data_IF_778726686780
#
_entry.id   IF_778726686780
#
_cell.length_a   1.000
_cell.length_b   1.000
_cell.length_c   1.000
_cell.angle_alpha   90.00
_cell.angle_beta   90.00
_cell.angle_gamma   90.00
#
_symmetry.space_group_name_H-M   'P 1'
#
loop_
_entity.id
_entity.type
_entity.pdbx_description
1 polymer ?
#
# COMPACT_ATOMS: atom_id res chain seq x y z
N UNK A 1 -46.16 34.58 -14.56
CA UNK A 1 -46.89 32.56 -15.30
C UNK A 1 -45.47 32.39 -16.05
N UNK A 2 -44.41 31.49 -15.64
CA UNK A 2 -43.83 30.54 -16.50
C UNK A 2 -44.28 29.24 -15.86
N UNK A 3 -44.95 28.52 -16.53
CA UNK A 3 -45.04 26.98 -16.08
C UNK A 3 -44.83 26.06 -17.45
N UNK A 4 -43.88 25.47 -17.36
CA UNK A 4 -43.38 23.97 -17.93
C UNK A 4 -42.44 24.52 -19.31
N UNK A 5 -41.17 23.89 -18.91
CA UNK A 5 -40.12 23.87 -20.14
C UNK A 5 -41.02 23.61 -21.24
N UNK A 6 -40.53 23.82 -22.18
CA UNK A 6 -40.50 23.23 -23.32
C UNK A 6 -39.33 21.80 -24.05
N UNK A 7 -40.46 20.81 -23.51
CA UNK A 7 -40.03 19.46 -24.22
C UNK A 7 -39.47 19.42 -25.35
N UNK A 8 -37.94 18.95 -25.59
CA UNK A 8 -37.46 18.23 -26.68
C UNK A 8 -37.84 17.09 -26.90
N UNK A 9 -38.45 17.13 -27.93
CA UNK A 9 -38.68 15.11 -28.04
C UNK A 9 -37.24 14.58 -28.78
N UNK A 10 -37.21 13.10 -28.34
CA UNK A 10 -36.80 12.41 -28.66
C UNK A 10 -36.43 12.44 -30.57
N UNK A 11 -35.12 12.27 -30.95
CA UNK A 11 -35.07 12.72 -32.21
C UNK A 11 -33.47 13.54 -32.87
N UNK A 12 -33.20 13.40 -34.37
CA UNK A 12 -32.28 13.94 -35.02
C UNK A 12 -32.19 15.69 -35.26
N UNK A 13 -31.62 16.50 -34.82
CA UNK A 13 -31.29 17.38 -35.28
C UNK A 13 -30.23 17.83 -35.78
N UNK A 14 -30.30 18.49 -37.23
CA UNK A 14 -29.14 18.95 -37.60
C UNK A 14 -29.81 20.66 -38.48
N UNK A 15 -28.33 21.32 -38.24
CA UNK A 15 -28.58 22.58 -38.79
C UNK A 15 -29.11 23.51 -38.18
N UNK A 16 -30.19 23.06 -36.82
CA UNK A 16 -30.96 23.95 -35.99
C UNK A 16 -30.92 24.72 -35.04
N UNK A 17 -31.56 25.60 -34.52
CA UNK A 17 -31.51 25.98 -33.08
C UNK A 17 -32.51 25.48 -32.60
N UNK A 18 -32.58 25.13 -31.32
CA UNK A 18 -33.39 24.33 -30.47
C UNK A 18 -33.98 25.32 -29.76
N UNK A 19 -35.62 25.48 -29.78
CA UNK A 19 -36.22 26.41 -28.76
C UNK A 19 -36.56 25.48 -27.19
N UNK A 20 -36.50 24.47 -27.22
CA UNK A 20 -36.29 24.31 -26.09
C UNK A 20 -35.66 23.94 -24.76
N UNK A 21 -36.08 23.60 -23.58
CA UNK A 21 -34.84 23.93 -22.56
C UNK A 21 -34.97 22.27 -21.55
N UNK A 22 -35.78 20.87 -22.47
CA UNK A 22 -35.75 19.62 -21.40
C UNK A 22 -35.67 18.77 -22.00
N UNK A 23 -35.05 17.76 -21.78
CA UNK A 23 -34.96 16.58 -22.78
C UNK A 23 -35.93 15.55 -21.48
N UNK A 24 -36.89 15.13 -21.43
CA UNK A 24 -38.07 14.66 -20.43
C UNK A 24 -38.10 13.28 -20.35
N UNK A 25 -37.53 12.50 -21.56
CA UNK A 25 -36.75 11.11 -21.68
C UNK A 25 -36.81 10.64 -23.09
N UNK A 26 -35.93 9.38 -23.44
CA UNK A 26 -35.56 9.31 -24.55
C UNK A 26 -33.70 9.64 -24.94
N UNK A 27 -33.33 10.07 -26.18
CA UNK A 27 -32.63 10.36 -27.00
C UNK A 27 -32.49 11.36 -28.06
N UNK A 28 -31.85 12.53 -27.69
CA UNK A 28 -32.00 13.78 -28.64
C UNK A 28 -30.60 13.57 -29.59
N UNK A 29 -30.10 13.94 -30.76
CA UNK A 29 -29.40 13.63 -31.40
C UNK A 29 -28.56 15.27 -32.17
N UNK A 30 -27.66 15.82 -31.91
CA UNK A 30 -27.10 16.86 -32.75
C UNK A 30 -26.25 17.34 -33.12
N UNK A 31 -26.19 17.26 -34.43
CA UNK A 31 -25.23 17.57 -35.61
C UNK A 31 -25.56 18.61 -36.14
N UNK A 32 -24.70 19.07 -37.30
CA UNK A 32 -24.39 20.17 -38.18
C UNK A 32 -24.58 21.58 -37.67
N UNK A 33 -23.84 21.50 -36.57
CA UNK A 33 -23.88 22.86 -35.89
C UNK A 33 -25.38 23.48 -35.18
N UNK A 34 -25.99 22.55 -35.00
CA UNK A 34 -27.41 22.48 -34.09
C UNK A 34 -27.10 23.50 -32.73
N UNK A 35 -27.89 24.11 -32.43
CA UNK A 35 -27.86 24.88 -30.86
C UNK A 35 -28.90 24.79 -30.39
N UNK A 36 -28.98 25.30 -28.74
CA UNK A 36 -29.86 25.56 -27.66
C UNK A 36 -30.04 27.00 -27.52
N UNK A 37 -31.27 27.79 -27.90
CA UNK A 37 -31.60 29.30 -27.37
C UNK A 37 -31.59 29.36 -26.43
N UNK A 38 -32.28 28.45 -25.65
CA UNK A 38 -32.55 28.96 -23.95
C UNK A 38 -31.44 28.93 -23.07
N UNK A 39 -31.30 29.85 -22.08
CA UNK A 39 -29.93 29.45 -20.89
C UNK A 39 -30.20 28.20 -20.35
N UNK A 40 -31.69 27.44 -20.38
CA UNK A 40 -31.10 26.40 -19.53
C UNK A 40 -31.56 25.42 -20.02
N UNK A 41 -30.64 24.08 -19.77
CA UNK A 41 -31.15 22.34 -20.21
C UNK A 41 -31.06 21.23 -19.47
N UNK A 42 -32.49 21.22 -18.94
CA UNK A 42 -32.22 20.13 -18.20
C UNK A 42 -32.67 18.51 -18.58
N UNK A 43 -32.31 17.47 -17.76
CA UNK A 43 -32.18 16.19 -18.35
C UNK A 43 -33.02 15.63 -17.30
N UNK A 44 -34.00 14.66 -17.68
CA UNK A 44 -34.18 14.03 -16.66
C UNK A 44 -33.86 12.49 -16.42
N UNK A 45 -34.54 11.80 -15.61
CA UNK A 45 -33.78 10.45 -15.51
C UNK A 45 -33.63 9.56 -16.68
N UNK A 46 -32.44 8.92 -16.90
CA UNK A 46 -32.12 8.21 -17.99
C UNK A 46 -32.21 9.31 -19.59
N UNK A 47 -32.37 10.15 -19.36
CA UNK A 47 -32.23 11.41 -21.16
C UNK A 47 -31.14 11.37 -21.38
N UNK A 48 -30.83 11.11 -22.75
CA UNK A 48 -29.95 11.38 -23.20
C UNK A 48 -29.68 12.38 -24.61
N UNK A 49 -28.46 12.73 -24.65
CA UNK A 49 -27.81 13.49 -25.44
C UNK A 49 -26.83 13.05 -26.41
N UNK A 50 -26.71 13.19 -27.69
CA UNK A 50 -25.71 12.67 -29.04
C UNK A 50 -25.17 13.70 -29.15
N UNK A 51 -23.74 14.09 -28.88
CA UNK A 51 -23.01 15.73 -28.94
C UNK A 51 -22.53 14.36 -30.62
N UNK A 52 -22.82 15.02 -31.51
CA UNK A 52 -22.21 14.72 -33.16
C UNK A 52 -21.88 15.67 -33.93
N UNK A 53 -20.83 16.32 -33.13
CA UNK A 53 -20.26 17.59 -33.65
C UNK A 53 -19.29 18.14 -33.46
N UNK A 54 -18.66 19.33 -33.63
CA UNK A 54 -17.83 20.15 -32.74
C UNK A 54 -18.86 21.17 -32.40
N UNK A 55 -18.77 21.60 -30.97
CA UNK A 55 -19.39 22.61 -30.93
C UNK A 55 -19.38 23.33 -29.33
N UNK A 56 -19.72 24.30 -28.88
CA UNK A 56 -19.98 24.80 -27.66
C UNK A 56 -21.37 24.90 -27.16
N UNK A 57 -21.70 24.12 -26.04
CA UNK A 57 -22.97 24.64 -25.28
C UNK A 57 -22.53 26.19 -24.77
N UNK A 58 -22.84 26.92 -25.10
CA UNK A 58 -22.44 28.68 -24.70
C UNK A 58 -23.76 28.76 -23.65
N UNK A 59 -23.20 29.60 -22.20
CA UNK A 59 -23.82 30.35 -21.27
C UNK A 59 -25.16 29.12 -20.60
N UNK A 60 -24.87 27.81 -20.67
CA UNK A 60 -26.06 27.28 -20.07
C UNK A 60 -25.78 26.60 -18.59
N UNK A 61 -27.10 26.15 -18.06
CA UNK A 61 -27.68 26.40 -16.79
C UNK A 61 -28.29 24.50 -17.41
N UNK A 62 -26.85 23.28 -17.16
CA UNK A 62 -27.54 22.36 -17.51
C UNK A 62 -27.65 21.71 -15.55
N UNK A 63 -28.69 21.07 -15.69
CA UNK A 63 -29.47 19.61 -15.17
C UNK A 63 -29.31 18.44 -15.30
N UNK A 64 -28.78 17.44 -14.83
CA UNK A 64 -28.34 16.16 -14.97
C UNK A 64 -29.62 15.35 -13.83
N UNK A 65 -30.27 15.08 -14.45
CA UNK A 65 -30.80 13.64 -13.87
C UNK A 65 -30.25 12.51 -13.38
N UNK A 66 -30.58 10.96 -12.37
CA UNK A 66 -30.07 10.15 -12.45
C UNK A 66 -29.70 9.38 -13.41
N UNK A 67 -28.95 8.95 -13.97
CA UNK A 67 -28.21 8.27 -15.17
C UNK A 67 -28.43 9.05 -16.64
N UNK A 68 -28.80 10.21 -16.70
CA UNK A 68 -28.68 11.34 -17.23
C UNK A 68 -27.43 11.46 -18.27
N UNK A 69 -27.13 11.56 -19.68
CA UNK A 69 -25.70 11.68 -20.31
C UNK A 69 -25.66 12.94 -21.46
N UNK A 70 -24.54 13.39 -21.72
CA UNK A 70 -24.12 13.87 -22.71
C UNK A 70 -23.15 12.87 -23.30
N UNK A 71 -23.18 12.44 -24.46
CA UNK A 71 -22.57 11.59 -25.27
C UNK A 71 -21.86 11.78 -26.45
N UNK A 72 -20.82 12.17 -26.67
CA UNK A 72 -19.80 12.65 -27.62
C UNK A 72 -19.68 12.12 -27.83
N UNK A 73 -20.28 11.30 -29.72
CA UNK A 73 -20.13 10.40 -30.66
C UNK A 73 -19.66 10.90 -31.79
N UNK A 74 -19.05 10.07 -32.53
CA UNK A 74 -17.73 10.14 -34.06
C UNK A 74 -16.69 10.94 -33.76
N UNK A 75 -16.20 10.16 -34.69
CA UNK A 75 -14.81 10.80 -34.85
C UNK A 75 -14.54 12.18 -34.89
N UNK A 76 -13.46 12.79 -34.66
CA UNK A 76 -12.96 14.23 -34.59
C UNK A 76 -14.61 15.00 -33.85
N UNK A 77 -15.48 14.66 -33.18
CA UNK A 77 -16.58 15.58 -32.31
C UNK A 77 -15.75 15.87 -31.23
N UNK A 78 -15.89 17.18 -30.90
CA UNK A 78 -15.91 17.80 -29.55
C UNK A 78 -16.63 18.79 -29.36
N UNK A 79 -16.81 18.90 -27.68
CA UNK A 79 -17.79 19.42 -26.86
C UNK A 79 -16.87 20.18 -25.94
N UNK A 80 -17.60 22.01 -26.00
CA UNK A 80 -16.63 22.48 -25.01
C UNK A 80 -18.21 23.27 -24.20
N UNK A 81 -17.95 23.61 -22.79
CA UNK A 81 -18.79 23.85 -22.06
C UNK A 81 -17.94 25.39 -21.98
N UNK A 82 -18.50 26.17 -22.15
CA UNK A 82 -17.69 27.72 -21.87
C UNK A 82 -17.89 27.89 -20.40
N UNK A 83 -16.94 29.18 -20.09
CA UNK A 83 -16.90 29.91 -18.89
C UNK A 83 -18.23 29.84 -17.86
N UNK A 84 -18.77 30.47 -18.94
CA UNK A 84 -20.51 30.87 -18.49
C UNK A 84 -21.04 29.70 -18.22
N UNK A 85 -21.13 28.13 -18.51
CA UNK A 85 -21.61 27.64 -18.16
C UNK A 85 -21.64 26.58 -17.32
N UNK A 86 -22.65 26.28 -16.86
CA UNK A 86 -22.94 25.21 -15.17
C UNK A 86 -23.46 24.03 -15.48
N UNK A 87 -22.55 22.57 -15.16
CA UNK A 87 -23.55 21.37 -15.23
C UNK A 87 -23.82 21.11 -13.67
N UNK A 88 -24.80 20.65 -13.69
CA UNK A 88 -25.27 20.23 -11.76
C UNK A 88 -26.05 18.82 -11.70
N UNK A 89 -25.52 17.89 -10.82
CA UNK A 89 -26.51 16.59 -10.68
C UNK A 89 -25.61 15.57 -10.49
N UNK A 90 -26.50 14.54 -11.08
CA UNK A 90 -25.89 13.34 -11.65
C UNK A 90 -25.15 13.01 -12.83
N UNK A 91 -23.56 13.77 -12.73
CA UNK A 91 -22.92 14.26 -14.04
C UNK A 91 -22.50 13.13 -14.40
N UNK A 92 -22.62 12.51 -16.03
CA UNK A 92 -22.07 12.37 -16.54
C UNK A 92 -22.51 12.50 -18.43
N UNK A 93 -20.55 13.04 -19.13
CA UNK A 93 -20.26 13.68 -20.02
C UNK A 93 -19.34 12.49 -20.52
N UNK A 94 -19.69 12.00 -21.50
CA UNK A 94 -18.54 11.11 -22.05
C UNK A 94 -18.35 10.66 -23.51
N UNK A 95 -17.64 10.12 -23.82
CA UNK A 95 -17.24 9.49 -25.83
C UNK A 95 -17.87 8.40 -25.53
N UNK A 96 -17.87 7.84 -26.84
CA UNK A 96 -17.81 6.68 -27.46
C UNK A 96 -16.77 5.43 -27.91
N UNK A 97 -15.42 6.78 -27.55
CA UNK A 97 -14.24 6.45 -27.48
C UNK A 97 -13.27 6.42 -28.93
N UNK A 98 -14.66 7.21 -30.06
CA UNK A 98 -14.17 7.51 -31.40
C UNK A 98 -12.66 8.27 -31.39
N UNK A 99 -12.01 8.16 -32.09
CA UNK A 99 -10.63 8.67 -32.64
C UNK A 99 -11.39 10.23 -32.71
N UNK A 100 -10.62 10.80 -31.60
CA UNK A 100 -10.62 12.74 -32.02
C UNK A 100 -11.70 13.10 -30.94
N UNK A 101 -12.04 12.44 -30.30
CA UNK A 101 -13.51 12.83 -29.53
C UNK A 101 -12.83 13.44 -28.43
N UNK A 102 -13.21 14.57 -27.61
CA UNK A 102 -12.53 15.58 -27.13
C UNK A 102 -13.95 16.63 -26.19
N UNK A 103 -14.03 16.59 -25.24
CA UNK A 103 -14.24 17.54 -23.59
C UNK A 103 -13.84 18.44 -23.75
N UNK A 104 -14.18 19.68 -22.88
CA UNK A 104 -13.62 20.84 -22.67
C UNK A 104 -14.12 21.34 -21.38
N UNK A 105 -13.83 21.30 -20.48
CA UNK A 105 -14.62 22.24 -19.51
C UNK A 105 -13.91 23.73 -19.22
N UNK A 106 -14.86 24.61 -19.72
CA UNK A 106 -13.89 25.85 -19.23
C UNK A 106 -15.03 26.76 -18.24
N UNK A 107 -16.51 25.91 -17.86
CA UNK A 107 -17.19 26.48 -16.78
C UNK A 107 -17.14 25.39 -15.85
N UNK A 108 -18.14 25.69 -15.21
CA UNK A 108 -18.13 24.87 -13.66
C UNK A 108 -19.07 23.39 -13.56
N UNK A 109 -18.49 22.71 -13.13
CA UNK A 109 -19.29 21.31 -12.91
C UNK A 109 -19.36 21.06 -11.62
N UNK A 110 -20.74 20.52 -11.01
CA UNK A 110 -20.86 20.30 -9.19
C UNK A 110 -21.71 18.40 -9.79
N UNK A 111 -20.52 17.50 -9.65
CA UNK A 111 -21.54 16.17 -9.55
C UNK A 111 -21.86 16.41 -7.76
N UNK A 112 -23.26 16.43 -7.79
CA UNK A 112 -23.97 15.76 -6.21
C UNK A 112 -24.66 14.76 -5.89
N UNK A 113 -24.76 13.85 -6.83
CA UNK A 113 -25.75 12.60 -5.74
C UNK A 113 -24.82 11.24 -6.91
N UNK A 114 -24.81 9.91 -6.50
CA UNK A 114 -25.10 8.96 -7.06
C UNK A 114 -23.46 8.34 -8.21
N UNK A 115 -23.43 8.09 -9.29
CA UNK A 115 -22.05 8.00 -9.77
C UNK A 115 -22.28 8.25 -11.01
N UNK A 116 -21.40 10.01 -11.52
CA UNK A 116 -20.88 10.58 -12.51
C UNK A 116 -20.00 9.77 -12.98
N UNK A 117 -19.29 10.36 -14.76
CA UNK A 117 -18.43 9.96 -15.33
C UNK A 117 -17.94 11.40 -16.47
N UNK A 118 -16.58 12.05 -16.51
CA UNK A 118 -16.16 12.56 -17.15
C UNK A 118 -15.15 12.08 -17.98
N UNK A 119 -15.28 11.96 -19.34
CA UNK A 119 -14.11 11.07 -20.09
C UNK A 119 -14.39 11.57 -21.75
N UNK A 120 -12.92 11.47 -22.27
CA UNK A 120 -13.25 11.67 -23.82
C UNK A 120 -11.95 11.08 -24.19
N UNK A 121 -11.90 10.80 -25.43
CA UNK A 121 -9.90 10.56 -26.13
C UNK A 121 -8.87 11.44 -25.16
N UNK A 122 -9.66 12.99 -25.81
CA UNK A 122 -9.16 14.24 -25.14
C UNK A 122 -10.48 14.94 -24.05
N UNK A 123 -9.81 14.73 -22.47
CA UNK A 123 -10.43 14.89 -21.85
C UNK A 123 -9.78 16.78 -21.16
N UNK A 124 -9.99 17.96 -21.22
CA UNK A 124 -9.55 18.83 -20.71
C UNK A 124 -10.14 19.73 -19.78
N UNK A 125 -9.86 19.97 -18.26
CA UNK A 125 -10.49 21.24 -17.59
C UNK A 125 -9.76 22.50 -17.24
N UNK A 126 -9.70 23.38 -17.77
CA UNK A 126 -9.70 24.74 -17.48
C UNK A 126 -10.48 25.24 -16.47
N UNK A 127 -11.85 24.90 -16.73
CA UNK A 127 -12.69 25.85 -15.19
C UNK A 127 -12.64 24.76 -13.60
N UNK A 128 -13.72 24.73 -13.33
CA UNK A 128 -13.98 23.91 -11.68
C UNK A 128 -14.97 23.07 -11.98
N UNK A 129 -14.47 21.54 -11.46
CA UNK A 129 -14.79 20.95 -11.21
C UNK A 129 -15.14 20.42 -9.74
N UNK A 130 -16.50 20.23 -9.16
CA UNK A 130 -16.60 19.37 -7.59
C UNK A 130 -17.21 18.55 -7.64
N UNK A 131 -17.28 17.55 -7.06
CA UNK A 131 -17.85 16.30 -6.61
C UNK A 131 -18.22 16.87 -4.78
N UNK A 132 -19.78 16.77 -4.75
CA UNK A 132 -20.19 17.46 -3.38
C UNK A 132 -20.92 16.13 -2.75
N UNK A 133 -21.13 14.85 -3.65
CA UNK A 133 -21.61 13.91 -2.90
C UNK A 133 -21.01 12.33 -3.91
N UNK A 134 -21.26 11.58 -3.52
CA UNK A 134 -21.38 9.93 -4.68
C UNK A 134 -19.64 9.70 -4.95
N UNK A 135 -19.82 9.21 -6.27
CA UNK A 135 -18.69 8.91 -6.66
C UNK A 135 -18.10 10.18 -8.58
N UNK A 136 -17.23 10.55 -8.69
CA UNK A 136 -16.98 10.86 -10.10
C UNK A 136 -16.22 10.43 -10.49
N UNK A 137 -15.66 9.82 -11.58
CA UNK A 137 -14.76 9.16 -12.08
C UNK A 137 -14.62 10.32 -13.78
N UNK A 138 -13.25 10.95 -13.50
CA UNK A 138 -12.65 11.63 -14.22
C UNK A 138 -11.67 11.11 -15.05
N UNK A 139 -11.90 10.80 -16.65
CA UNK A 139 -10.81 10.04 -17.36
C UNK A 139 -11.34 8.93 -17.44
N UNK A 140 -10.51 7.77 -17.96
CA UNK A 140 -10.90 6.54 -18.35
C UNK A 140 -9.60 5.49 -18.50
N UNK A 141 -8.95 4.33 -17.71
CA UNK A 141 -8.09 3.75 -17.83
C UNK A 141 -7.88 2.85 -19.14
N UNK A 142 -8.32 2.93 -19.74
CA UNK A 142 -7.89 2.28 -21.56
C UNK A 142 -7.21 3.21 -22.50
N UNK A 143 -6.38 2.69 -22.88
CA UNK A 143 -5.27 2.91 -23.92
C UNK A 143 -5.87 3.93 -24.91
N UNK A 144 -5.45 5.05 -24.69
CA UNK A 144 -5.96 6.45 -26.12
C UNK A 144 -6.86 7.49 -25.21
N UNK A 145 -6.91 7.55 -23.70
CA UNK A 145 -7.84 8.38 -23.10
C UNK A 145 -6.58 9.07 -22.74
N UNK A 146 -6.89 10.40 -22.56
CA UNK A 146 -5.89 11.31 -21.70
C UNK A 146 -6.60 12.25 -21.18
N UNK A 147 -6.41 13.04 -20.05
CA UNK A 147 -7.13 14.18 -19.47
C UNK A 147 -5.84 15.13 -19.14
N UNK A 148 -6.26 16.46 -19.00
CA UNK A 148 -5.40 17.85 -18.54
C UNK A 148 -6.35 18.46 -17.73
N UNK A 149 -6.04 18.65 -16.35
CA UNK A 149 -6.14 19.79 -15.69
C UNK A 149 -5.44 21.04 -15.72
N UNK A 150 -6.23 22.20 -16.03
CA UNK A 150 -5.48 23.44 -15.58
C UNK A 150 -6.06 24.04 -15.10
N UNK A 151 -7.67 23.75 -14.54
CA UNK A 151 -8.52 24.36 -13.39
C UNK A 151 -8.60 23.79 -12.18
N UNK A 152 -9.54 23.37 -11.21
CA UNK A 152 -9.49 23.21 -10.49
C UNK A 152 -10.28 21.75 -10.55
N UNK A 153 -9.94 21.22 -9.42
CA UNK A 153 -10.76 19.50 -9.16
C UNK A 153 -10.97 19.38 -7.77
N UNK A 154 -12.21 19.18 -7.00
CA UNK A 154 -12.47 19.39 -5.76
C UNK A 154 -12.88 18.30 -5.08
N UNK A 155 -12.65 17.26 -4.87
CA UNK A 155 -13.75 16.60 -3.41
C UNK A 155 -13.91 16.96 -2.50
N UNK A 156 -15.65 17.31 -2.29
CA UNK A 156 -15.96 17.99 -0.96
C UNK A 156 -16.91 16.94 -0.44
N UNK A 157 -17.17 16.39 0.77
CA UNK A 157 -17.66 15.67 1.48
C UNK A 157 -17.62 14.39 1.99
N UNK A 158 -18.63 14.19 3.09
CA UNK A 158 -18.05 12.92 3.20
C UNK A 158 -18.95 11.41 2.55
N UNK A 159 -18.34 10.71 2.42
CA UNK A 159 -18.60 9.84 1.08
C UNK A 159 -18.33 9.87 -0.42
N UNK A 160 -17.69 11.04 -0.86
CA UNK A 160 -17.29 11.76 -1.85
C UNK A 160 -16.51 11.07 -2.35
N UNK A 161 -16.31 10.46 -3.55
CA UNK A 161 -14.69 9.99 -3.87
C UNK A 161 -14.51 10.22 -5.36
N UNK A 162 -13.55 11.29 -5.88
CA UNK A 162 -13.18 11.36 -7.15
C UNK A 162 -11.89 10.33 -7.19
N UNK A 163 -12.47 9.75 -8.63
CA UNK A 163 -11.41 8.81 -9.40
C UNK A 163 -10.28 9.47 -10.50
N UNK A 164 -8.99 9.54 -9.65
CA UNK A 164 -8.61 9.96 -11.22
C UNK A 164 -7.78 9.00 -11.66
N UNK A 165 -8.68 8.36 -13.30
CA UNK A 165 -8.16 7.53 -14.09
C UNK A 165 -6.88 7.38 -14.81
N UNK A 166 -6.29 6.54 -15.20
CA UNK A 166 -5.44 6.44 -16.40
C UNK A 166 -4.45 7.13 -16.16
N UNK A 167 -3.78 7.87 -17.16
CA UNK A 167 -2.84 8.93 -17.71
C UNK A 167 -3.87 10.60 -17.18
N UNK A 168 -3.73 11.41 -16.08
CA UNK A 168 -4.81 12.49 -15.89
C UNK A 168 -3.19 13.59 -15.43
N UNK A 169 -3.51 13.96 -16.25
CA UNK A 169 -1.91 15.42 -16.44
C UNK A 169 -2.86 16.18 -15.38
N UNK A 170 -1.83 16.67 -13.83
CA UNK A 170 -2.41 17.67 -13.01
C UNK A 170 -1.74 18.98 -13.38
N UNK A 171 -1.61 20.09 -14.00
CA UNK A 171 -1.33 21.30 -14.05
C UNK A 171 -1.83 22.73 -13.59
N UNK A 172 -3.06 21.80 -12.97
CA UNK A 172 -4.21 22.70 -11.55
C UNK A 172 -3.97 22.70 -10.37
N UNK A 173 -5.05 22.75 -9.85
CA UNK A 173 -4.62 22.34 -8.45
C UNK A 173 -5.98 21.35 -8.18
N UNK A 174 -5.98 19.84 -7.27
CA UNK A 174 -6.62 18.93 -6.74
C UNK A 174 -6.89 19.20 -5.35
N UNK A 175 -8.11 19.63 -5.02
CA UNK A 175 -8.26 19.46 -3.18
C UNK A 175 -9.18 18.50 -2.74
N UNK A 176 -8.73 17.53 -2.12
CA UNK A 176 -9.39 16.94 -1.41
C UNK A 176 -10.06 17.51 0.46
N UNK A 177 -11.06 17.78 0.56
CA UNK A 177 -12.13 18.83 1.47
C UNK A 177 -13.07 18.15 2.18
N UNK A 178 -13.90 17.96 3.55
CA UNK A 178 -14.75 17.53 4.05
C UNK A 178 -15.08 16.41 4.47
N UNK A 179 -13.54 15.54 4.68
CA UNK A 179 -13.63 14.14 4.28
C UNK A 179 -14.15 13.82 2.69
N UNK A 180 -13.77 14.58 1.78
CA UNK A 180 -14.01 13.75 0.15
C UNK A 180 -12.62 13.12 -0.29
N UNK A 181 -12.89 12.72 -0.86
CA UNK A 181 -11.52 11.92 -1.43
C UNK A 181 -10.79 11.95 -2.77
N UNK A 182 -9.73 12.00 -3.03
CA UNK A 182 -8.93 11.92 -4.57
C UNK A 182 -8.51 10.74 -4.59
N UNK A 183 -8.86 10.02 -5.66
CA UNK A 183 -8.47 8.32 -6.16
C UNK A 183 -7.70 8.22 -7.09
N UNK A 184 -6.06 7.90 -6.65
CA UNK A 184 -5.82 8.06 -8.18
C UNK A 184 -5.50 6.19 -8.66
N UNK A 185 -6.11 5.74 -9.49
CA UNK A 185 -6.11 4.04 -9.80
C UNK A 185 -5.73 3.50 -11.16
N UNK A 186 -5.17 4.90 -11.74
CA UNK A 186 -4.55 4.64 -13.08
C UNK A 186 -2.48 4.77 -13.20
N UNK A 187 -2.91 4.80 -14.51
CA UNK A 187 -0.71 4.99 -14.40
C UNK A 187 -0.38 6.15 -14.21
N UNK A 188 0.55 7.04 -13.48
CA UNK A 188 0.57 8.14 -13.85
C UNK A 188 2.48 8.59 -13.54
N UNK A 189 3.33 9.11 -14.20
CA UNK A 189 3.70 9.74 -13.88
C UNK A 189 4.22 10.96 -12.82
N UNK A 190 5.23 10.83 -11.89
CA UNK A 190 4.80 11.89 -10.55
C UNK A 190 4.50 12.91 -10.86
N UNK A 191 5.08 13.77 -11.58
CA UNK A 191 4.58 15.16 -12.23
C UNK A 191 3.22 15.37 -12.60
N UNK A 192 2.56 14.20 -13.09
CA UNK A 192 1.34 14.67 -13.52
C UNK A 192 -0.17 14.73 -11.92
N UNK A 193 0.91 14.34 -11.23
CA UNK A 193 -0.32 14.73 -9.69
C UNK A 193 -0.26 15.96 -9.30
N UNK A 194 0.76 16.98 -9.96
CA UNK A 194 0.91 18.41 -9.80
C UNK A 194 0.58 18.92 -8.22
N UNK A 195 -0.12 19.73 -8.45
CA UNK A 195 -0.82 20.44 -7.26
C UNK A 195 -1.70 20.03 -6.43
N UNK A 196 -1.70 19.41 -4.88
CA UNK A 196 -2.32 18.84 -4.50
C UNK A 196 -2.66 18.87 -3.39
N UNK A 197 -4.35 19.56 -2.32
CA UNK A 197 -4.09 20.44 -1.53
C UNK A 197 -5.11 19.10 -0.33
N UNK A 198 -4.69 19.04 0.53
CA UNK A 198 -5.58 18.22 1.38
C UNK A 198 -5.81 19.47 2.59
N UNK A 199 -7.68 19.50 2.79
CA UNK A 199 -7.82 20.62 3.50
C UNK A 199 -9.28 19.36 4.27
N UNK A 200 -8.81 18.82 5.39
CA UNK A 200 -10.17 17.64 6.17
C UNK A 200 -9.91 16.35 5.18
N UNK A 201 -9.97 16.28 3.87
CA UNK A 201 -9.61 15.09 3.00
C UNK A 201 -8.78 14.41 3.15
N UNK A 202 -8.85 13.42 2.03
CA UNK A 202 -7.60 12.22 1.69
C UNK A 202 -7.39 12.10 0.22
N UNK A 203 -6.16 11.73 -0.04
CA UNK A 203 -5.20 11.59 -1.04
C UNK A 203 -4.67 10.00 -1.16
N UNK A 204 -5.32 9.47 -2.26
CA UNK A 204 -5.25 8.04 -2.35
C UNK A 204 -4.30 7.51 -3.49
N UNK A 205 -3.19 6.74 -2.75
CA UNK A 205 -2.45 6.24 -4.32
C UNK A 205 -2.81 4.48 -4.69
N UNK A 206 -3.58 3.98 -5.38
CA UNK A 206 -4.18 3.21 -5.64
C UNK A 206 -3.80 1.97 -6.74
N UNK A 207 -3.36 3.26 -7.87
CA UNK A 207 -2.66 2.63 -9.13
C UNK A 207 -1.41 2.84 -8.91
N UNK A 208 -0.68 2.72 -10.05
CA UNK A 208 0.74 3.32 -10.10
C UNK A 208 1.34 4.70 -10.31
N UNK A 209 2.36 4.47 -9.81
CA UNK A 209 2.93 6.09 -9.37
C UNK A 209 4.71 6.24 -10.00
N UNK A 210 4.67 6.02 -11.29
CA UNK A 210 5.99 5.97 -11.91
C UNK A 210 6.82 7.20 -11.40
N UNK A 211 7.52 7.01 -10.18
CA UNK A 211 8.65 8.55 -9.98
C UNK A 211 9.74 8.05 -10.03
N UNK A 212 10.61 7.51 -11.31
CA UNK A 212 11.93 7.25 -11.88
C UNK A 212 12.26 8.33 -12.09
N UNK A 213 13.58 8.42 -11.36
CA UNK A 213 14.47 9.84 -11.56
C UNK A 213 13.80 10.92 -10.95
N UNK A 214 12.65 10.91 -10.30
CA UNK A 214 11.56 12.22 -9.87
C UNK A 214 11.82 12.12 -8.13
N UNK A 215 10.95 12.86 -7.47
CA UNK A 215 11.00 13.51 -5.47
C UNK A 215 9.61 13.25 -5.61
N UNK A 216 8.74 12.38 -5.48
CA UNK A 216 7.41 12.70 -4.75
C UNK A 216 7.22 13.29 -3.66
N UNK A 217 6.43 14.57 -3.41
CA UNK A 217 6.36 15.53 -2.55
C UNK A 217 5.45 15.62 -1.94
N UNK A 218 5.36 16.30 -0.52
CA UNK A 218 4.21 15.72 -0.13
C UNK A 218 3.24 17.08 -0.75
N UNK A 219 1.60 16.48 -0.42
CA UNK A 219 0.57 17.40 -0.94
C UNK A 219 0.95 18.54 0.29
N UNK A 220 0.06 19.85 -0.38
CA UNK A 220 -0.24 20.32 0.84
C UNK A 220 -1.47 20.47 2.06
N UNK A 221 -0.65 20.60 3.28
CA UNK A 221 -1.74 20.01 4.10
C UNK A 221 -1.85 18.37 4.67
N UNK A 222 -1.00 17.63 4.03
CA UNK A 222 -1.09 16.20 4.66
C UNK A 222 0.03 15.81 4.15
N UNK A 223 -0.45 14.59 3.51
CA UNK A 223 0.01 13.33 3.06
C UNK A 223 -0.56 12.35 1.72
N UNK A 224 0.05 12.11 1.36
CA UNK A 224 -0.61 11.05 0.14
C UNK A 224 -0.54 9.27 0.98
N UNK A 225 -1.47 8.45 0.95
CA UNK A 225 -1.69 7.34 1.62
C UNK A 225 -1.57 5.97 0.11
N UNK A 226 -0.76 5.64 0.91
CA UNK A 226 -0.34 4.50 -0.47
C UNK A 226 -1.71 3.05 0.46
N UNK A 227 -2.52 2.97 -0.64
CA UNK A 227 -3.93 2.22 -0.72
C UNK A 227 -3.92 1.48 -1.51
N UNK A 228 -2.99 0.32 -1.74
CA UNK A 228 -2.80 -1.10 -2.44
C UNK A 228 -1.74 -0.60 -3.98
N UNK A 229 -1.63 1.00 -3.89
CA UNK A 229 -0.54 1.24 -4.99
C UNK A 229 0.43 0.91 -5.11
N UNK A 230 1.12 1.08 -6.31
CA UNK A 230 3.12 0.62 -6.16
C UNK A 230 3.85 2.77 -6.78
N UNK A 231 4.49 2.46 -6.28
CA UNK A 231 5.43 3.28 -6.12
C UNK A 231 6.81 2.98 -7.19
N UNK A 232 7.33 3.31 -8.20
CA UNK A 232 8.39 3.05 -8.91
C UNK A 232 9.64 3.64 -8.94
N UNK A 233 10.26 3.30 -8.68
CA UNK A 233 11.65 4.13 -8.45
C UNK A 233 11.90 5.57 -7.53
N UNK A 234 13.05 6.35 -7.89
CA UNK A 234 13.36 7.52 -6.84
C UNK A 234 12.81 7.65 -5.96
N UNK A 235 13.09 9.10 -5.40
CA UNK A 235 12.50 9.23 -3.70
C UNK A 235 11.21 9.44 -3.10
N UNK A 236 11.09 9.43 -2.30
CA UNK A 236 9.66 9.67 -1.72
C UNK A 236 10.09 10.92 -0.66
N UNK A 237 9.84 11.68 -0.15
CA UNK A 237 10.38 13.22 0.61
C UNK A 237 9.73 12.59 2.00
N UNK A 238 10.23 13.48 3.04
CA UNK A 238 9.72 13.11 4.60
C UNK A 238 8.54 13.63 4.51
N UNK A 239 7.55 12.30 5.04
CA UNK A 239 6.33 13.47 5.77
C UNK A 239 5.36 13.62 3.93
N UNK A 240 5.77 12.82 2.97
CA UNK A 240 5.03 13.03 1.72
C UNK A 240 4.12 11.63 1.64
N UNK A 241 4.24 10.74 2.19
CA UNK A 241 3.85 9.09 2.49
C UNK A 241 3.21 8.64 3.64
N UNK A 242 2.03 7.84 4.06
CA UNK A 242 1.62 7.48 4.61
C UNK A 242 1.39 6.07 4.47
N UNK A 243 1.36 4.83 5.07
CA UNK A 243 1.33 3.84 5.15
C UNK A 243 -0.26 3.18 5.61
N UNK A 244 -0.95 2.42 4.65
CA UNK A 244 -2.70 2.08 5.72
C UNK A 244 -2.57 0.63 5.38
N UNK A 245 -3.50 0.14 6.09
CA UNK A 245 -4.39 -1.28 6.00
C UNK A 245 -4.14 -1.99 4.54
N UNK A 246 -4.87 -1.38 3.77
CA UNK A 246 -4.17 -1.76 2.19
C UNK A 246 -2.92 -2.17 1.82
N UNK A 247 -1.90 -1.94 2.43
CA UNK A 247 -0.59 -1.83 1.95
C UNK A 247 -0.63 -1.09 0.66
N UNK A 248 0.98 -1.93 0.03
CA UNK A 248 0.78 -1.18 -0.92
C UNK A 248 2.54 -1.62 -1.44
N UNK A 249 3.00 -1.35 -2.44
CA UNK A 249 4.58 -1.56 -3.19
C UNK A 249 5.39 -0.40 -3.28
N UNK A 250 6.57 -0.49 -2.51
CA UNK A 250 7.62 0.44 -3.10
C UNK A 250 8.89 -0.50 -4.01
N UNK A 251 8.66 -0.10 -4.95
CA UNK A 251 9.75 -0.97 -5.81
C UNK A 251 10.61 -0.02 -6.71
N UNK A 252 12.01 -0.14 -5.99
CA UNK A 252 13.21 0.25 -6.17
C UNK A 252 13.37 2.18 -5.55
N UNK A 253 11.83 2.60 -5.38
CA UNK A 253 11.55 3.78 -4.38
C UNK A 253 12.33 4.02 -2.91
N UNK A 254 13.08 5.38 -2.75
CA UNK A 254 13.37 5.19 -1.76
C UNK A 254 12.57 6.58 -0.63
N UNK A 255 11.99 6.01 0.31
CA UNK A 255 11.59 6.76 1.39
C UNK A 255 12.48 7.78 2.29
N UNK A 256 12.36 8.95 2.30
CA UNK A 256 13.54 9.76 2.93
C UNK A 256 12.71 10.05 4.35
N UNK A 257 13.85 9.71 5.10
CA UNK A 257 12.92 9.79 6.67
C UNK A 257 12.42 8.13 7.29
N UNK A 258 11.81 8.08 7.79
CA UNK A 258 11.63 7.21 8.98
C UNK A 258 10.27 5.71 8.50
N UNK A 259 10.71 5.21 8.51
CA UNK A 259 9.19 3.91 7.89
C UNK A 259 8.47 3.76 9.16
N UNK A 260 7.01 4.55 9.16
CA UNK A 260 6.29 4.73 9.64
C UNK A 260 4.75 3.85 9.48
N UNK A 261 4.82 3.15 9.90
CA UNK A 261 3.66 1.69 9.86
C UNK A 261 2.52 1.73 11.37
N UNK A 262 2.59 3.06 11.59
CA UNK A 262 1.93 3.21 13.33
C UNK A 262 0.55 2.73 13.24
N UNK A 263 -0.29 3.16 12.28
CA UNK A 263 -1.50 2.48 11.86
C UNK A 263 -1.71 1.09 12.13
N UNK A 264 -2.35 -0.12 12.84
CA UNK A 264 -2.87 -0.78 13.19
C UNK A 264 -3.21 -1.75 11.71
N UNK A 265 -2.34 -2.46 11.18
CA UNK A 265 -2.51 -3.55 10.44
C UNK A 265 -2.00 -3.12 8.84
N UNK A 266 -0.89 -1.69 9.32
CA UNK A 266 -0.30 -1.44 7.61
C UNK A 266 0.55 -1.81 7.68
N UNK A 267 0.92 -2.30 6.12
CA UNK A 267 1.78 -2.89 5.44
C UNK A 267 2.40 -2.31 4.41
N UNK A 268 3.55 -2.49 3.96
CA UNK A 268 4.52 -2.30 2.75
C UNK A 268 4.99 -3.43 2.26
N UNK A 269 5.27 -3.33 1.10
CA UNK A 269 5.94 -4.60 0.58
C UNK A 269 7.11 -4.14 -0.57
N UNK A 270 8.40 -4.57 -0.01
CA UNK A 270 9.50 -3.95 -0.53
C UNK A 270 10.26 -4.62 -2.11
N UNK A 271 10.26 -4.23 -2.81
CA UNK A 271 10.94 -4.87 -4.02
C UNK A 271 11.66 -3.66 -4.83
N UNK A 272 12.54 -4.66 -5.62
CA UNK A 272 13.08 -3.45 -6.49
C UNK A 272 14.12 -2.24 -5.96
N UNK A 273 14.48 -3.40 -4.87
CA UNK A 273 16.00 -2.36 -4.13
C UNK A 273 15.24 -1.58 -3.29
N UNK A 274 13.75 -1.47 -2.91
CA UNK A 274 13.32 -0.37 -1.98
C UNK A 274 13.85 0.10 -1.11
N UNK A 275 13.99 1.18 -0.12
CA UNK A 275 14.71 1.24 1.11
C UNK A 275 13.53 2.61 1.53
N UNK A 276 14.58 2.81 3.07
CA UNK A 276 14.37 4.10 3.61
C UNK A 276 15.27 4.92 4.54
N UNK A 277 15.60 6.07 4.53
CA UNK A 277 16.84 7.04 4.54
C UNK A 277 17.06 6.67 6.31
N UNK A 278 15.69 7.03 6.83
CA UNK A 278 15.85 7.25 8.55
C UNK A 278 15.81 6.72 9.18
N UNK A 279 16.70 6.29 10.52
CA UNK A 279 16.80 5.28 11.29
C UNK A 279 16.22 4.67 11.85
N UNK A 280 14.85 5.06 11.84
CA UNK A 280 13.58 4.61 12.94
C UNK A 280 12.67 3.43 11.98
N UNK A 281 12.44 2.28 12.04
CA UNK A 281 11.04 1.49 11.62
C UNK A 281 10.00 1.43 12.99
N UNK A 282 8.74 2.26 13.11
CA UNK A 282 7.88 1.73 13.96
C UNK A 282 6.83 0.84 13.29
N UNK A 283 6.41 -0.50 13.92
CA UNK A 283 5.60 -1.23 13.73
C UNK A 283 4.34 -1.16 14.80
N UNK A 284 2.99 -0.76 14.16
CA UNK A 284 1.78 -0.94 15.16
C UNK A 284 1.42 -2.21 15.03
N UNK A 285 0.71 -2.66 16.14
CA UNK A 285 -0.33 -4.11 16.22
C UNK A 285 -0.33 -4.63 15.05
N UNK A 286 -0.42 -5.52 14.31
CA UNK A 286 -0.66 -6.67 12.92
C UNK A 286 0.37 -5.84 12.00
N UNK A 287 1.26 -4.61 11.87
CA UNK A 287 1.64 -3.98 11.03
C UNK A 287 2.68 -4.91 10.27
N UNK A 288 3.10 -4.54 8.71
CA UNK A 288 4.14 -5.80 8.53
C UNK A 288 5.14 -5.30 7.08
N UNK A 289 6.11 -5.76 7.09
CA UNK A 289 6.52 -5.59 5.95
C UNK A 289 6.72 -7.01 5.08
N UNK A 290 6.11 -6.82 3.85
CA UNK A 290 7.13 -7.68 2.54
C UNK A 290 8.61 -7.52 2.07
N UNK A 291 8.79 -8.71 2.46
CA UNK A 291 10.36 -8.16 2.15
C UNK A 291 10.81 -8.92 0.90
N UNK A 292 10.27 -8.88 -0.23
CA UNK A 292 10.44 -9.27 -1.05
C UNK A 292 11.87 -8.97 -2.30
N UNK A 293 12.88 -9.18 -1.72
CA UNK A 293 13.97 -8.71 -2.44
C UNK A 293 15.42 -9.12 -1.21
N UNK A 294 16.30 -9.02 -2.24
CA UNK A 294 17.88 -8.90 -1.78
C UNK A 294 18.06 -7.85 -0.69
N UNK A 295 18.48 -7.93 0.22
CA UNK A 295 19.27 -6.26 0.62
C UNK A 295 19.20 -6.39 2.32
N UNK A 296 19.82 -5.48 2.99
CA UNK A 296 19.95 -4.93 4.34
C UNK A 296 19.28 -3.84 4.71
N UNK A 297 18.99 -3.68 6.10
CA UNK A 297 18.17 -2.96 6.50
C UNK A 297 19.68 -2.66 7.46
N UNK A 298 20.38 -0.96 7.26
CA UNK A 298 21.56 -0.64 7.93
C UNK A 298 21.38 -0.02 8.64
N UNK A 299 22.08 0.15 10.16
CA UNK A 299 21.71 0.90 11.17
C UNK A 299 20.50 1.51 11.45
N UNK A 300 19.11 0.65 11.02
CA UNK A 300 18.02 0.75 11.90
C UNK A 300 18.06 0.32 12.95
N UNK A 301 16.91 1.17 13.74
CA UNK A 301 15.99 1.03 15.33
C UNK A 301 14.75 0.60 14.64
N UNK A 302 14.62 -0.85 15.08
CA UNK A 302 12.99 -1.55 14.62
C UNK A 302 12.06 -1.75 15.83
N UNK A 303 11.13 -1.35 15.71
CA UNK A 303 10.26 -1.26 17.44
C UNK A 303 8.73 -2.19 16.50
N UNK A 304 8.77 -3.25 16.95
CA UNK A 304 7.97 -4.24 16.49
C UNK A 304 6.55 -4.11 17.84
N UNK A 305 5.43 -3.68 17.27
CA UNK A 305 4.46 -3.93 18.11
C UNK A 305 3.94 -5.41 17.96
N UNK A 306 2.32 -5.93 19.06
CA UNK A 306 2.23 -6.86 19.18
C UNK A 306 1.55 -7.49 17.63
N UNK A 307 1.75 -8.71 17.53
CA UNK A 307 1.66 -9.60 15.95
C UNK A 307 2.65 -8.63 14.51
N UNK A 308 2.91 -7.77 14.61
CA UNK A 308 3.96 -7.17 13.68
C UNK A 308 5.06 -8.65 13.51
N UNK A 309 5.27 -7.79 12.07
CA UNK A 309 6.20 -8.79 11.11
C UNK A 309 7.01 -8.54 10.07
N UNK A 310 7.91 -8.81 9.65
CA UNK A 310 8.78 -8.72 8.48
C UNK A 310 9.11 -10.27 7.92
N UNK A 311 8.49 -10.12 6.90
CA UNK A 311 8.35 -11.62 6.21
C UNK A 311 8.88 -11.44 4.73
N UNK A 312 10.44 -11.79 4.77
CA UNK A 312 10.97 -12.37 3.71
C UNK A 312 10.14 -14.09 2.77
N UNK A 313 9.69 -13.21 1.41
CA UNK A 313 8.70 -13.71 1.07
C UNK A 313 9.28 -14.31 -0.55
N UNK A 314 9.50 -14.64 -1.58
CA UNK A 314 9.64 -15.40 -2.69
C UNK A 314 11.63 -15.85 -2.69
N UNK A 315 11.21 -16.87 -3.61
CA UNK A 315 12.91 -17.48 -3.94
C UNK A 315 13.84 -16.58 -3.99
N UNK A 316 15.05 -17.04 -3.03
CA UNK A 316 16.36 -16.22 -3.06
C UNK A 316 16.31 -14.68 -2.21
N UNK A 317 14.91 -14.50 -1.79
CA UNK A 317 14.81 -13.08 -1.22
C UNK A 317 15.39 -13.43 0.09
N UNK A 318 16.50 -12.31 0.99
CA UNK A 318 17.54 -12.19 1.91
C UNK A 318 17.33 -11.35 2.26
N UNK A 319 16.78 -11.05 3.72
CA UNK A 319 17.05 -9.91 4.73
C UNK A 319 18.19 -10.20 5.56
N UNK A 320 18.82 -9.01 5.69
CA UNK A 320 19.98 -8.70 6.43
C UNK A 320 19.66 -7.30 7.48
N UNK A 321 19.97 -8.00 8.93
CA UNK A 321 20.34 -6.93 9.63
C UNK A 321 21.73 -6.34 9.88
N UNK A 322 21.93 -5.46 9.72
CA UNK A 322 23.72 -5.17 9.89
C UNK A 322 24.04 -4.92 11.44
N UNK A 323 24.90 -4.57 11.72
CA UNK A 323 25.58 -4.43 12.98
C UNK A 323 25.31 -3.41 14.40
N UNK A 324 24.50 -2.52 12.98
CA UNK A 324 24.16 -1.72 13.81
C UNK A 324 22.53 -1.35 13.82
N UNK A 325 21.74 -2.28 13.54
CA UNK A 325 20.95 -2.86 13.71
C UNK A 325 20.26 -2.95 14.91
N UNK A 326 19.07 -2.42 14.95
CA UNK A 326 18.44 -3.02 16.67
C UNK A 326 16.95 -3.32 16.55
N UNK A 327 16.47 -4.48 16.70
CA UNK A 327 15.40 -4.56 16.92
C UNK A 327 14.73 -5.38 18.05
N UNK A 328 13.40 -4.53 18.52
CA UNK A 328 12.95 -4.86 20.00
C UNK A 328 11.44 -4.75 19.91
N UNK A 329 10.98 -5.77 20.90
CA UNK A 329 8.96 -5.90 20.91
C UNK A 329 8.84 -6.91 20.44
N UNK A 330 7.68 -7.16 20.02
CA UNK A 330 6.99 -8.63 20.11
C UNK A 330 7.75 -9.50 18.28
N UNK A 331 8.79 -9.85 18.70
CA UNK A 331 9.66 -10.00 17.66
C UNK A 331 9.62 -11.03 16.56
N UNK A 332 8.39 -10.87 15.32
CA UNK A 332 8.84 -11.55 14.25
C UNK A 332 9.27 -11.26 12.94
N UNK A 333 10.53 -12.43 12.69
CA UNK A 333 10.92 -11.78 11.15
C UNK A 333 11.50 -13.35 11.00
N UNK A 334 10.35 -13.54 10.06
CA UNK A 334 10.48 -14.95 8.86
C UNK A 334 10.11 -15.44 7.50
N UNK A 335 10.73 -16.29 7.03
CA UNK A 335 10.28 -16.21 5.68
C UNK A 335 9.21 -17.07 5.42
N UNK A 336 8.88 -17.25 3.82
CA UNK A 336 7.38 -18.18 3.03
C UNK A 336 7.94 -19.68 3.21
N UNK A 337 9.25 -19.86 3.36
CA UNK A 337 9.91 -21.43 3.35
C UNK A 337 10.17 -21.27 1.70
N UNK A 338 10.31 -20.22 0.74
CA UNK A 338 10.45 -20.23 -0.20
C UNK A 338 12.08 -21.07 -0.39
N UNK A 339 12.92 -21.43 -1.78
CA UNK A 339 13.72 -22.15 -1.68
C UNK A 339 14.94 -20.42 -1.69
N UNK A 340 15.99 -21.27 -1.18
CA UNK A 340 17.18 -19.76 -1.22
C UNK A 340 16.58 -18.98 -0.13
N UNK A 341 15.45 -18.43 0.62
CA UNK A 341 15.37 -17.36 1.52
C UNK A 341 15.96 -17.53 2.94
N UNK A 342 16.69 -16.52 3.30
CA UNK A 342 17.49 -16.23 3.89
C UNK A 342 17.31 -14.93 5.00
N UNK A 343 17.94 -15.30 6.37
CA UNK A 343 17.67 -14.07 7.57
C UNK A 343 19.11 -14.22 8.31
N UNK A 344 19.77 -12.78 7.77
CA UNK A 344 21.22 -12.72 8.70
C UNK A 344 20.79 -11.67 9.86
N UNK A 345 21.34 -12.01 10.94
CA UNK A 345 21.14 -11.04 12.21
C UNK A 345 22.62 -10.70 12.29
N UNK A 346 23.27 -9.69 12.32
CA UNK A 346 24.20 -9.08 12.58
C UNK A 346 24.31 -8.58 13.98
N UNK A 347 23.15 -7.42 14.04
CA UNK A 347 23.13 -6.66 14.85
C UNK A 347 22.52 -7.47 16.68
N UNK A 348 21.29 -6.24 17.02
CA UNK A 348 21.06 -6.77 18.47
C UNK A 348 18.90 -7.11 18.34
N UNK A 349 18.95 -8.37 18.30
CA UNK A 349 17.11 -8.25 18.28
C UNK A 349 16.83 -8.70 20.31
N UNK A 350 15.77 -7.95 20.42
CA UNK A 350 15.25 -8.37 22.20
C UNK A 350 13.71 -8.19 21.80
N UNK A 351 13.95 -9.35 22.27
CA UNK A 351 12.16 -10.19 22.34
C UNK A 351 11.41 -9.49 23.89
N UNK A 352 10.88 -8.63 23.83
CA UNK A 352 10.25 -8.41 24.98
C UNK A 352 8.64 -8.45 25.80
N UNK A 353 7.81 -9.60 24.70
CA UNK A 353 6.39 -9.62 25.05
C UNK A 353 6.11 -10.74 24.55
N UNK A 354 4.71 -11.25 24.45
CA UNK A 354 4.31 -11.87 23.78
C UNK A 354 5.12 -13.47 23.32
N UNK A 355 4.42 -13.57 21.72
CA UNK A 355 5.00 -14.89 21.60
C UNK A 355 5.97 -14.25 19.98
N UNK A 356 7.19 -14.68 20.07
CA UNK A 356 7.55 -14.01 18.64
C UNK A 356 8.29 -15.52 17.84
N UNK A 357 8.95 -14.61 16.68
CA UNK A 357 9.77 -16.51 15.67
C UNK A 357 10.84 -15.48 14.73
N UNK A 358 11.09 -16.37 14.76
CA UNK A 358 12.44 -16.09 13.55
C UNK A 358 13.26 -17.16 12.77
N UNK A 359 13.11 -17.03 11.88
CA UNK A 359 13.45 -18.49 10.94
C UNK A 359 13.45 -18.01 9.76
N UNK A 360 14.08 -18.61 8.98
CA UNK A 360 14.15 -18.32 7.15
C UNK A 360 14.57 -19.93 6.93
N UNK A 361 14.68 -20.40 5.39
CA UNK A 361 15.13 -21.81 4.76
C UNK A 361 16.40 -21.52 5.59
N UNK A 362 16.99 -20.55 5.31
CA UNK A 362 18.58 -20.32 5.65
C UNK A 362 18.74 -19.54 7.08
N UNK A 363 18.97 -19.65 8.12
CA UNK A 363 18.44 -18.29 9.22
C UNK A 363 20.02 -18.72 9.77
N UNK A 364 20.50 -16.97 10.08
CA UNK A 364 21.90 -16.97 10.35
C UNK A 364 21.91 -15.90 11.57
N UNK A 365 22.46 -15.99 12.79
CA UNK A 365 22.62 -15.27 13.99
C UNK A 365 24.30 -15.13 14.24
N UNK A 366 24.67 -14.03 13.84
CA UNK A 366 26.34 -13.38 14.08
C UNK A 366 26.19 -11.97 14.98
N UNK A 367 25.03 -11.65 15.50
CA UNK A 367 24.76 -10.76 16.33
C UNK A 367 24.35 -11.18 17.64
N UNK A 368 23.57 -9.87 18.12
CA UNK A 368 22.25 -11.42 19.40
C UNK A 368 21.62 -11.29 19.43
N UNK A 369 20.68 -11.83 20.09
CA UNK A 369 19.34 -12.00 20.28
C UNK A 369 19.07 -12.35 21.87
N UNK A 370 18.04 -11.92 22.47
CA UNK A 370 18.27 -11.79 23.64
C UNK A 370 16.52 -11.59 23.86
N UNK A 371 16.20 -12.58 24.58
CA UNK A 371 14.51 -12.99 24.76
C UNK A 371 14.28 -12.46 26.45
N UNK A 372 13.87 -11.59 27.15
CA UNK A 372 13.32 -10.81 28.74
C UNK A 372 12.24 -11.42 28.86
N UNK A 373 10.88 -11.45 28.13
CA UNK A 373 9.89 -11.61 28.66
C UNK A 373 8.81 -12.46 27.20
N UNK A 374 8.16 -13.62 27.47
CA UNK A 374 7.54 -14.16 26.28
C UNK A 374 8.15 -15.39 25.97
N UNK A 375 8.11 -15.57 25.00
CA UNK A 375 8.07 -16.91 24.13
C UNK A 375 9.24 -16.78 22.91
N UNK A 376 9.94 -16.85 22.59
CA UNK A 376 10.65 -16.81 21.26
C UNK A 376 10.68 -18.27 20.04
N UNK A 377 10.57 -18.59 19.61
CA UNK A 377 10.85 -19.34 18.21
C UNK A 377 11.87 -18.89 17.82
N UNK A 378 12.70 -19.76 17.53
CA UNK A 378 14.23 -19.66 16.59
C UNK A 378 14.13 -21.13 15.54
N UNK A 379 13.84 -20.77 14.41
CA UNK A 379 14.33 -21.59 12.88
C UNK A 379 12.82 -22.17 13.39
N UNK A 380 13.01 -22.86 12.49
CA UNK A 380 11.24 -23.93 12.45
C UNK A 380 11.77 -25.67 12.07
N UNK A 381 10.72 -26.19 12.78
CA UNK A 381 11.08 -27.87 12.75
C UNK A 381 10.87 -28.68 11.00
N UNK A 382 11.41 -28.20 10.37
CA UNK A 382 10.99 -28.82 8.93
C UNK A 382 12.57 -28.76 8.52
N UNK A 383 12.74 -30.41 7.64
CA UNK A 383 14.56 -30.62 6.87
C UNK A 383 14.82 -28.89 6.04
N UNK A 384 13.97 -28.98 5.46
CA UNK A 384 14.30 -27.98 4.25
C UNK A 384 14.90 -26.12 5.45
N UNK A 385 14.91 -26.27 6.58
CA UNK A 385 15.19 -24.77 7.31
C UNK A 385 16.37 -25.59 8.28
N UNK A 386 17.16 -24.41 8.54
CA UNK A 386 18.28 -24.39 9.31
C UNK A 386 18.75 -23.32 9.49
N UNK A 387 19.23 -23.42 10.85
CA UNK A 387 19.97 -21.99 11.39
C UNK A 387 21.19 -22.58 12.39
N UNK A 388 22.24 -21.33 11.90
CA UNK A 388 23.03 -21.35 12.74
C UNK A 388 23.37 -19.79 13.69
N UNK A 389 23.92 -20.25 14.49
CA UNK A 389 24.21 -18.98 15.53
C UNK A 389 25.67 -19.20 15.76
N UNK A 390 26.24 -18.24 15.28
CA UNK A 390 27.72 -17.89 15.95
C UNK A 390 28.40 -16.51 16.30
N UNK A 391 27.22 -15.85 16.99
CA UNK A 391 26.89 -14.57 17.59
C UNK A 391 26.42 -15.39 19.32
N UNK A 392 25.39 -14.53 19.71
CA UNK A 392 24.76 -14.92 21.20
C UNK A 392 23.50 -15.18 21.23
N UNK A 393 23.17 -15.75 21.79
CA UNK A 393 21.66 -15.85 21.95
C UNK A 393 21.50 -16.32 23.89
N UNK A 394 20.52 -15.31 24.55
CA UNK A 394 20.32 -14.81 25.58
C UNK A 394 18.97 -15.58 25.84
N UNK A 395 18.44 -16.02 27.24
CA UNK A 395 16.86 -16.01 27.36
C UNK A 395 17.44 -15.64 29.09
N UNK A 396 16.29 -13.99 29.38
CA UNK A 396 17.02 -13.51 30.65
C UNK A 396 15.46 -13.05 31.27
N UNK A 397 15.22 -14.00 31.91
CA UNK A 397 13.75 -13.52 32.90
C UNK A 397 12.69 -14.82 33.00
N UNK A 398 12.26 -14.57 34.00
CA UNK A 398 11.30 -15.47 34.71
C UNK A 398 10.30 -15.93 33.98
N UNK A 399 9.47 -17.10 33.26
CA UNK A 399 8.45 -17.09 32.29
C UNK A 399 9.14 -17.16 31.15
N UNK A 400 10.30 -16.59 30.90
CA UNK A 400 10.66 -16.37 29.80
C UNK A 400 11.48 -17.34 28.85
N UNK A 401 10.82 -18.06 27.61
CA UNK A 401 11.74 -19.03 26.98
C UNK A 401 11.89 -18.74 25.57
N UNK A 402 13.40 -19.70 24.73
CA UNK A 402 13.73 -19.51 23.51
C UNK A 402 13.44 -20.92 23.33
N UNK A 403 12.96 -21.16 22.15
CA UNK A 403 12.68 -22.54 21.74
C UNK A 403 13.67 -22.65 20.44
N UNK A 404 14.26 -23.72 20.58
CA UNK A 404 15.56 -23.66 19.28
C UNK A 404 15.33 -24.94 18.38
N UNK A 405 14.72 -24.70 17.40
CA UNK A 405 13.67 -25.79 16.63
C UNK A 405 14.51 -26.15 15.50
N UNK A 406 13.69 -27.44 15.33
CA UNK A 406 14.90 -28.23 13.94
C UNK A 406 16.25 -28.28 13.89
N UNK A 407 16.77 -28.33 12.95
CA UNK A 407 18.36 -28.38 12.97
C UNK A 407 19.09 -27.09 13.36
N UNK A 408 19.43 -26.57 14.50
CA UNK A 408 20.18 -25.20 14.95
C UNK A 408 21.10 -25.75 15.46
N UNK A 409 22.16 -25.30 14.45
CA UNK A 409 23.77 -25.66 14.90
C UNK A 409 24.50 -24.34 15.82
N UNK A 410 25.23 -24.45 17.21
CA UNK A 410 25.40 -23.65 17.67
C UNK A 410 26.98 -23.41 17.67
N UNK A 411 27.44 -22.20 16.63
CA UNK A 411 28.91 -21.81 17.20
C UNK A 411 29.36 -20.82 17.63
N UNK A 412 28.75 -20.35 18.58
CA UNK A 412 28.34 -19.28 19.64
C UNK A 412 28.42 -19.34 20.88
N UNK A 413 27.43 -18.56 21.49
CA UNK A 413 27.14 -18.83 22.78
C UNK A 413 25.89 -18.83 23.29
N UNK A 414 25.50 -19.73 23.59
CA UNK A 414 23.42 -19.11 24.64
C UNK A 414 24.10 -19.40 25.66
N UNK A 415 23.21 -18.57 26.37
CA UNK A 415 22.90 -18.00 27.75
C UNK A 415 21.69 -18.20 28.30
N UNK A 416 21.49 -19.21 29.34
CA UNK A 416 19.91 -18.87 30.16
C UNK A 416 20.23 -18.25 31.82
N UNK A 417 19.51 -17.28 32.59
CA UNK A 417 19.78 -16.69 32.99
C UNK A 417 18.30 -16.14 33.69
N UNK A 418 18.64 -15.61 35.23
CA UNK A 418 17.30 -14.78 35.27
C UNK A 418 16.13 -15.80 35.53
N UNK A 419 16.03 -17.35 35.72
CA UNK A 419 15.25 -18.52 35.59
C UNK A 419 14.41 -18.52 33.99
N UNK A 420 15.02 -17.93 32.87
CA UNK A 420 14.74 -18.26 31.50
C UNK A 420 15.15 -19.72 31.10
N UNK A 421 14.40 -20.20 30.00
CA UNK A 421 14.64 -21.37 29.57
C UNK A 421 15.24 -21.51 28.06
N UNK A 422 16.25 -22.53 27.72
CA UNK A 422 16.45 -22.40 26.68
C UNK A 422 15.93 -24.08 26.44
N UNK A 423 15.31 -23.78 25.40
CA UNK A 423 14.63 -25.67 25.17
C UNK A 423 15.02 -26.12 23.45
N UNK A 424 15.37 -26.84 23.45
CA UNK A 424 15.79 -27.82 22.03
C UNK A 424 14.65 -28.65 21.89
N UNK A 425 14.08 -28.53 20.64
CA UNK A 425 12.71 -29.35 20.27
C UNK A 425 12.74 -30.04 19.34
N UNK A 426 14.06 -29.76 18.65
CA UNK A 426 14.16 -30.23 17.07
C UNK A 426 15.05 -31.27 16.98
N UNK A 427 15.18 -32.25 15.89
CA UNK A 427 16.37 -33.25 15.91
C UNK A 427 17.79 -32.71 15.59
N UNK A 428 18.62 -32.30 16.68
CA UNK A 428 19.71 -31.85 16.83
C UNK A 428 20.88 -33.19 16.94
N UNK A 429 22.22 -32.89 16.94
CA UNK A 429 23.61 -33.24 17.08
C UNK A 429 23.80 -32.85 18.70
N UNK A 430 25.17 -33.74 19.34
CA UNK A 430 25.72 -33.24 20.60
C UNK A 430 26.20 -31.70 19.61
N UNK A 431 27.00 -31.98 19.09
CA UNK A 431 28.02 -30.68 18.30
C UNK A 431 26.90 -29.39 18.46
N UNK A 432 25.95 -29.55 17.90
CA UNK A 432 25.00 -28.61 17.18
C UNK A 432 24.18 -28.03 18.74
N UNK A 433 24.41 -28.74 20.00
CA UNK A 433 24.06 -27.77 21.09
C UNK A 433 25.69 -26.30 21.35
N UNK A 434 26.46 -26.84 21.02
CA UNK A 434 27.67 -25.85 21.35
C UNK A 434 28.23 -25.32 22.38
N UNK A 435 28.33 -24.53 23.01
CA UNK A 435 29.02 -23.35 24.00
C UNK A 435 27.34 -23.41 24.64
N UNK A 436 27.03 -23.27 25.84
CA UNK A 436 25.60 -22.89 26.50
C UNK A 436 26.38 -23.17 27.71
N UNK A 437 25.66 -21.64 28.49
CA UNK A 437 26.03 -21.42 29.83
C UNK A 437 25.12 -20.97 30.86
N UNK A 438 24.77 -21.22 32.11
CA UNK A 438 23.60 -21.07 32.59
C UNK A 438 24.15 -20.31 33.74
N UNK A 439 23.34 -18.97 33.79
CA UNK A 439 23.58 -18.13 35.51
C UNK A 439 22.23 -17.68 35.82
N UNK A 440 21.61 -19.26 36.45
CA UNK A 440 20.15 -19.33 37.68
C UNK A 440 18.93 -19.33 36.26
N UNK A 441 19.48 -19.97 34.94
CA UNK A 441 18.90 -20.31 33.72
C UNK A 441 18.74 -21.96 33.96
N UNK A 442 17.50 -22.72 33.02
CA UNK A 442 17.46 -23.47 32.13
C UNK A 442 17.97 -24.27 31.13
N UNK A 443 18.76 -25.56 30.80
CA UNK A 443 18.91 -25.70 29.54
C UNK A 443 17.94 -26.80 29.86
N UNK A 444 17.04 -27.12 28.57
CA UNK A 444 15.85 -28.52 28.89
C UNK A 444 16.20 -29.24 27.21
N UNK A 445 16.16 -30.33 27.20
CA UNK A 445 16.03 -31.44 25.94
C UNK A 445 14.98 -31.86 25.79
N UNK A 446 14.17 -31.23 24.56
CA UNK A 446 12.99 -31.74 24.54
C UNK A 446 12.48 -32.79 23.37
N UNK A 447 13.55 -32.49 22.17
CA UNK A 447 13.78 -33.08 21.24
C UNK A 447 14.40 -34.03 21.28
N UNK A 448 15.05 -34.77 19.82
CA UNK A 448 16.22 -35.58 19.70
C UNK A 448 17.36 -35.12 19.78
N UNK A 449 18.35 -35.48 20.35
CA UNK A 449 19.81 -35.40 20.32
C UNK A 449 20.66 -36.21 19.81
N UNK A 450 21.20 -36.76 18.56
CA UNK A 450 21.80 -37.09 18.45
C UNK A 450 23.41 -37.37 18.94
N UNK A 451 23.74 -38.46 19.60
CA UNK A 451 24.88 -38.28 20.59
C UNK A 451 26.02 -39.28 19.94
N UNK A 452 25.65 -40.17 18.99
CA UNK A 452 26.22 -41.53 18.47
C UNK A 452 28.01 -41.07 18.26
N UNK A 453 28.65 -41.92 18.73
CA UNK A 453 29.87 -41.66 18.64
C UNK A 453 30.00 -40.46 19.22
N UNK A 454 29.73 -39.92 20.48
CA UNK A 454 30.48 -38.18 20.80
C UNK A 454 29.83 -38.59 22.03
N UNK A 455 30.29 -37.40 22.96
CA UNK A 455 29.91 -37.51 24.06
C UNK A 455 29.33 -35.84 24.70
N UNK A 456 28.22 -36.17 25.36
CA UNK A 456 27.26 -34.93 26.18
C UNK A 456 27.92 -34.51 27.01
N UNK A 457 28.78 -32.98 27.34
CA UNK A 457 28.97 -32.40 27.75
C UNK A 457 27.79 -31.84 28.73
N UNK A 458 28.21 -31.55 30.29
CA UNK A 458 27.16 -30.52 30.96
C UNK A 458 27.87 -29.22 30.41
N UNK A 459 26.88 -28.47 30.26
CA UNK A 459 27.19 -26.43 29.86
C UNK A 459 27.66 -25.88 31.60
N UNK A 460 28.59 -25.24 30.79
CA UNK A 460 29.13 -24.04 32.16
C UNK A 460 28.26 -23.81 33.08
N UNK A 461 27.96 -24.10 34.51
CA UNK A 461 27.33 -23.32 34.99
C UNK A 461 26.38 -24.28 35.85
N UNK A 462 25.83 -25.42 35.03
CA UNK A 462 24.79 -26.27 35.47
C UNK A 462 24.56 -27.60 34.52
N UNK A 463 23.37 -27.61 34.54
CA UNK A 463 23.36 -29.39 33.93
C UNK A 463 22.14 -29.41 32.46
N UNK A 464 22.10 -29.99 32.04
CA UNK A 464 21.42 -30.20 30.59
C UNK A 464 19.96 -30.96 31.44
N UNK A 465 18.87 -30.60 31.08
CA UNK A 465 17.66 -31.84 31.53
C UNK A 465 17.26 -32.38 30.71
N UNK A 466 17.23 -33.19 30.99
CA UNK A 466 16.05 -33.95 30.09
C UNK A 466 14.55 -33.70 30.29
N UNK A 467 13.67 -33.19 29.31
CA UNK A 467 12.45 -32.63 29.16
C UNK A 467 11.64 -33.05 28.02
N UNK A 468 11.47 -34.32 28.19
CA UNK A 468 10.71 -35.45 27.62
C UNK A 468 11.32 -35.61 26.12
N UNK A 469 12.47 -34.97 26.02
CA UNK A 469 13.52 -35.41 24.65
C UNK A 469 14.28 -36.55 24.93
N UNK A 470 14.80 -36.77 23.17
CA UNK A 470 15.54 -38.44 23.60
C UNK A 470 17.00 -38.31 23.46
N UNK A 471 17.72 -39.04 23.84
CA UNK A 471 19.53 -38.82 23.49
C UNK A 471 19.81 -40.63 23.17
N UNK A 472 20.42 -39.95 21.80
CA UNK A 472 20.28 -41.30 21.24
C UNK A 472 22.01 -41.48 20.91
N UNK A 473 22.51 -42.88 21.37
CA UNK A 473 23.59 -43.35 21.19
C UNK A 473 24.67 -42.61 22.44
N UNK A 474 25.96 -42.68 22.39
CA UNK A 474 27.18 -42.29 22.69
C UNK A 474 27.38 -42.59 24.25
N UNK A 475 27.93 -41.35 24.88
CA UNK A 475 28.26 -41.23 26.05
C UNK A 475 27.70 -39.99 27.16
N UNK A 476 28.18 -40.61 27.95
CA UNK A 476 27.20 -39.04 28.98
C UNK A 476 28.09 -38.69 29.78
N UNK A 477 28.53 -37.37 29.89
CA UNK A 477 29.87 -37.08 30.90
C UNK A 477 28.78 -36.80 32.35
N UNK A 478 29.78 -37.16 33.25
CA UNK A 478 29.06 -36.89 35.06
C UNK A 478 28.87 -35.85 35.10
N UNK A 479 28.04 -35.59 35.98
CA UNK A 479 27.89 -34.31 36.42
C UNK A 479 28.70 -33.63 36.94
N UNK A 480 28.78 -32.35 36.74
CA UNK A 480 30.18 -31.36 37.43
C UNK A 480 29.83 -31.35 39.15
#
# INVERSE_FOLDING_TARGET
MRLGGQVIPPGTYTTLVITGDSIASGTVYVNGGTTFSLPTLTFASNAGLYWQQVGTLAGKAITQGTNSYIYVSGANNALTLDAATTVTGDVSIYSDGSAGTAITNQGVITHTNGTGQIYAASFTNTGSITAGAGTLYLNNPNAGYNATNTGTVTADGSGTTIYLRGSFDNNGTLTAQNAGILRWDGTNPTANLGSVVINGGRALLNGTINNTAAILAAPSGGMFELYGGTIQGGSIAAGALAFTASSGILDGAILTGDLNLGTSSSGVNFTGGASFTGANATFANNAYIYWQQVGTLAGKTITQGTNSYIYVNGANNTLTLDAATTVTGDVSIYSDGSVGTAITNQGAITHTTGSGQIYAANFTNNGSITATAGTLYLNYPSASYNATNTGTVTVDGSGTTIYLRGNFDNNGTMTAQNAGNLIWDGANTTANLGNVVLNGGRALLNGTINNTAATLTAPGGGMFELHGGTIQGGTIAPAP
#
